data_IF_987157883476
#
_entry.id   IF_987157883476
#
_cell.length_a   1.000
_cell.length_b   1.000
_cell.length_c   1.000
_cell.angle_alpha   90.00
_cell.angle_beta   90.00
_cell.angle_gamma   90.00
#
_symmetry.space_group_name_H-M   'P 1'
#
loop_
_entity.id
_entity.type
_entity.pdbx_description
1 polymer ?
#
# COMPACT_ATOMS: atom_id res chain seq x y z
N UNK A 1 4.59 -2.54 15.24
CA UNK A 1 3.32 -2.03 14.25
C UNK A 1 2.85 -3.00 13.83
N UNK A 2 1.44 -4.02 14.17
CA UNK A 2 0.85 -4.53 13.24
C UNK A 2 0.76 -4.34 11.90
N UNK A 3 0.61 -5.60 10.93
CA UNK A 3 0.37 -5.44 9.43
C UNK A 3 -0.98 -4.70 9.35
N UNK A 4 -1.94 -4.85 9.86
CA UNK A 4 -3.33 -3.96 9.35
C UNK A 4 -3.24 -2.52 9.89
N UNK A 5 -2.29 -2.28 11.62
CA UNK A 5 -2.49 -1.30 11.58
C UNK A 5 -1.64 -0.21 10.57
N UNK A 6 -0.69 -1.35 10.11
CA UNK A 6 0.35 -0.09 9.06
C UNK A 6 -0.35 -0.28 7.44
N UNK A 7 -1.45 -1.30 7.78
CA UNK A 7 -2.63 -1.27 6.14
C UNK A 7 -2.95 0.41 6.13
N UNK A 8 -3.69 0.50 7.65
CA UNK A 8 -4.41 1.77 7.72
C UNK A 8 -3.88 3.25 7.78
N UNK A 9 -2.22 3.01 8.45
CA UNK A 9 -1.88 3.65 7.76
C UNK A 9 -1.32 4.51 6.79
N UNK A 10 -1.24 3.18 5.94
CA UNK A 10 -0.74 3.85 4.79
C UNK A 10 -2.26 4.22 3.74
N UNK A 11 -2.81 3.73 3.62
CA UNK A 11 -4.47 4.28 2.94
C UNK A 11 -4.73 5.95 3.30
N UNK A 12 -3.95 6.18 4.49
CA UNK A 12 -4.16 7.25 4.56
C UNK A 12 -3.61 8.24 3.88
N UNK A 13 -2.55 8.37 3.17
CA UNK A 13 -1.72 8.74 2.45
C UNK A 13 -2.62 9.12 1.04
N UNK A 14 -2.47 9.63 0.31
CA UNK A 14 -3.34 10.09 -1.22
C UNK A 14 -1.94 9.68 -2.33
N UNK A 15 -1.74 8.58 -2.34
CA UNK A 15 -0.60 8.12 -3.92
C UNK A 15 -1.05 7.85 -5.28
N UNK A 16 -2.55 8.10 -5.37
CA UNK A 16 -3.01 7.96 -6.79
C UNK A 16 -2.49 8.76 -7.58
N UNK A 17 -1.98 7.75 -8.54
CA UNK A 17 -1.54 8.07 -9.90
C UNK A 17 -2.09 9.26 -10.70
N UNK A 18 -1.04 9.75 -11.95
CA UNK A 18 -1.40 10.79 -12.70
C UNK A 18 -1.31 10.61 -14.14
N UNK A 19 -1.72 9.80 -15.01
CA UNK A 19 -1.21 9.29 -16.09
C UNK A 19 -1.06 10.28 -17.40
N UNK A 20 -1.88 11.54 -16.85
CA UNK A 20 -1.50 12.68 -17.90
C UNK A 20 -0.54 13.85 -17.40
N UNK A 21 0.27 13.11 -16.23
CA UNK A 21 1.30 14.15 -15.78
C UNK A 21 2.62 14.06 -16.66
N UNK A 22 2.58 15.57 -17.99
CA UNK A 22 4.07 15.00 -18.88
C UNK A 22 4.41 16.65 -18.30
N UNK A 23 5.76 16.02 -18.84
CA UNK A 23 6.72 17.52 -18.56
C UNK A 23 7.50 17.41 -20.00
N UNK A 24 7.52 18.32 -21.22
CA UNK A 24 8.02 18.25 -22.36
C UNK A 24 7.81 16.63 -22.88
N UNK A 25 6.53 16.63 -23.12
CA UNK A 25 6.20 15.39 -24.06
C UNK A 25 6.52 13.76 -23.42
N UNK A 26 7.40 14.25 -22.11
CA UNK A 26 7.69 13.17 -21.10
C UNK A 26 6.96 12.95 -19.65
N UNK A 27 6.34 11.49 -19.88
CA UNK A 27 5.65 11.11 -18.29
C UNK A 27 6.85 11.14 -17.32
N UNK A 28 6.02 12.14 -16.12
CA UNK A 28 7.04 11.96 -15.02
C UNK A 28 6.74 10.58 -14.06
N UNK A 29 8.29 10.56 -13.52
CA UNK A 29 8.06 10.08 -12.40
C UNK A 29 9.00 10.17 -11.07
N UNK A 30 7.89 10.31 -9.95
CA UNK A 30 7.18 9.44 -10.03
C UNK A 30 5.66 10.71 -10.47
N UNK A 31 4.70 10.17 -11.08
CA UNK A 31 3.63 10.39 -11.86
C UNK A 31 2.79 12.29 -10.89
N UNK A 32 2.85 12.23 -9.35
CA UNK A 32 2.34 12.67 -8.28
C UNK A 32 3.39 12.98 -7.32
N UNK A 33 4.01 14.53 -7.22
CA UNK A 33 4.84 14.58 -6.07
C UNK A 33 4.64 14.17 -4.53
N UNK A 34 3.26 14.03 -4.65
CA UNK A 34 2.54 13.51 -2.74
C UNK A 34 3.08 11.86 -2.91
N UNK A 35 3.11 11.23 -3.71
CA UNK A 35 3.56 9.67 -3.45
C UNK A 35 5.17 9.90 -2.91
N UNK A 36 5.74 11.34 -2.66
CA UNK A 36 6.88 11.29 -1.56
C UNK A 36 6.51 11.09 -0.34
N UNK A 37 5.14 11.52 0.09
CA UNK A 37 4.56 11.44 1.74
C UNK A 37 4.63 9.96 2.40
N UNK A 38 4.25 9.23 1.67
CA UNK A 38 3.64 7.43 1.87
C UNK A 38 5.65 6.75 1.35
N UNK A 39 6.81 7.61 0.14
CA UNK A 39 7.48 7.05 0.26
C UNK A 39 8.79 7.28 1.45
N UNK A 40 8.29 8.50 2.02
CA UNK A 40 9.83 8.78 3.18
C UNK A 40 8.99 8.26 4.28
N UNK A 41 7.83 7.61 4.75
CA UNK A 41 7.42 6.98 5.99
C UNK A 41 7.84 5.78 5.85
N UNK A 42 7.86 4.78 4.63
CA UNK A 42 8.55 3.77 4.12
C UNK A 42 10.10 3.71 4.08
N UNK A 43 10.53 4.69 3.76
CA UNK A 43 11.95 4.79 4.04
C UNK A 43 11.95 4.93 5.79
N UNK A 44 11.82 5.69 6.49
CA UNK A 44 11.53 5.68 7.61
C UNK A 44 11.59 3.95 8.47
N UNK A 45 10.58 3.31 8.04
CA UNK A 45 10.09 2.22 8.44
C UNK A 45 11.10 1.28 8.08
N UNK A 46 12.30 0.91 7.02
CA UNK A 46 12.96 0.24 6.94
C UNK A 46 14.27 0.02 7.48
N UNK A 47 14.70 1.46 7.55
CA UNK A 47 15.22 1.75 8.67
C UNK A 47 15.24 1.36 10.36
N UNK A 48 13.97 1.74 10.19
CA UNK A 48 13.65 1.05 12.27
C UNK A 48 13.36 0.00 12.04
N UNK A 49 13.26 -1.18 10.93
CA UNK A 49 13.33 -2.37 10.93
C UNK A 49 14.94 -2.93 10.71
N UNK A 50 15.55 -2.20 10.94
CA UNK A 50 17.09 -2.30 10.73
C UNK A 50 17.73 -2.97 9.82
N UNK A 51 16.75 -2.36 8.32
CA UNK A 51 17.12 -2.73 6.78
C UNK A 51 18.54 -2.07 6.74
N UNK A 52 19.64 -2.25 5.87
CA UNK A 52 21.37 -1.59 5.17
C UNK A 52 20.44 -1.10 4.29
N UNK A 53 21.53 0.11 3.80
CA UNK A 53 21.69 1.01 2.32
C UNK A 53 20.45 0.97 2.02
N UNK A 54 18.86 1.76 2.77
CA UNK A 54 17.63 2.58 2.92
C UNK A 54 17.92 3.48 1.83
N UNK A 55 17.46 3.65 1.11
CA UNK A 55 17.12 4.88 0.41
C UNK A 55 15.83 5.40 -0.10
N UNK A 56 15.36 6.58 -0.18
CA UNK A 56 14.65 6.94 -1.25
C UNK A 56 15.11 7.93 -2.36
N UNK A 57 15.13 7.42 -3.66
CA UNK A 57 15.26 7.92 -4.61
C UNK A 57 14.75 9.78 -5.46
N UNK A 58 14.80 9.87 -6.18
CA UNK A 58 14.31 11.15 -6.91
C UNK A 58 13.23 10.78 -7.65
N UNK A 59 12.83 9.39 -7.94
CA UNK A 59 11.74 8.66 -8.95
C UNK A 59 10.92 8.28 -7.68
N UNK A 60 11.16 8.44 -6.89
CA UNK A 60 9.81 7.48 -5.68
C UNK A 60 10.55 6.25 -4.75
N UNK A 61 11.32 5.79 -5.63
CA UNK A 61 11.53 4.49 -5.09
C UNK A 61 12.56 4.36 -4.05
N UNK A 62 11.85 3.35 -3.04
CA UNK A 62 12.01 2.91 -1.89
C UNK A 62 13.04 1.65 -1.72
N UNK A 63 14.27 1.75 -1.84
CA UNK A 63 14.93 0.39 -1.25
C UNK A 63 15.92 0.28 -0.14
N UNK A 64 15.77 -0.67 0.17
CA UNK A 64 16.91 -1.36 1.37
C UNK A 64 16.82 -2.81 1.68
N UNK A 65 18.12 -3.75 2.23
CA UNK A 65 18.68 -4.77 2.44
C UNK A 65 18.41 -5.17 3.58
N UNK A 66 17.76 -6.25 3.54
CA UNK A 66 18.19 -7.20 4.88
C UNK A 66 19.12 -7.98 4.69
N UNK A 67 19.92 -7.75 5.47
CA UNK A 67 21.37 -8.71 5.25
C UNK A 67 21.01 -10.41 5.64
N UNK A 68 22.28 -10.81 5.19
CA UNK A 68 21.96 -12.27 4.75
C UNK A 68 21.47 -13.08 6.65
N UNK A 69 21.04 -13.76 7.31
CA UNK A 69 21.29 -14.56 8.28
C UNK A 69 22.43 -15.24 8.35
N UNK A 70 23.02 -15.25 9.52
CA UNK A 70 24.49 -15.66 9.80
C UNK A 70 24.75 -17.34 9.12
N UNK A 71 25.74 -17.93 8.82
CA UNK A 71 25.98 -18.79 7.68
C UNK A 71 25.32 -18.70 6.15
N UNK A 72 24.77 -17.79 5.75
CA UNK A 72 23.96 -17.79 4.44
C UNK A 72 24.46 -16.53 3.35
N UNK A 73 25.35 -15.62 3.93
CA UNK A 73 25.93 -15.11 3.09
C UNK A 73 26.67 -15.30 1.43
N UNK A 74 26.44 -16.52 1.49
CA UNK A 74 26.83 -16.95 -0.10
C UNK A 74 25.66 -17.43 -0.91
N UNK A 75 24.25 -17.17 0.07
CA UNK A 75 23.13 -17.86 -0.52
C UNK A 75 23.14 -16.99 -2.16
N UNK A 76 22.36 -17.54 -3.00
CA UNK A 76 21.37 -16.07 -3.64
C UNK A 76 20.58 -14.90 -2.91
N UNK A 77 20.40 -13.60 -3.33
CA UNK A 77 19.52 -12.78 -2.71
C UNK A 77 18.23 -13.17 -3.13
N UNK A 78 17.03 -12.57 -2.58
CA UNK A 78 15.57 -12.68 -3.19
C UNK A 78 15.43 -11.25 -3.10
N UNK A 79 14.88 -11.08 -4.08
CA UNK A 79 14.32 -9.61 -4.06
C UNK A 79 12.44 -9.59 -3.90
N UNK A 80 11.98 -8.30 -3.47
CA UNK A 80 10.34 -8.54 -3.23
C UNK A 80 10.22 -7.06 -3.90
N UNK A 81 9.21 -6.93 -4.76
CA UNK A 81 8.74 -5.69 -5.24
C UNK A 81 7.51 -5.21 -5.13
N UNK A 82 7.15 -4.31 -4.57
CA UNK A 82 5.70 -3.51 -4.13
C UNK A 82 5.43 -1.93 -4.32
N UNK A 83 4.29 -2.32 -5.29
CA UNK A 83 4.12 -0.44 -5.65
C UNK A 83 3.49 0.39 -4.58
N UNK A 84 3.57 1.46 -4.20
CA UNK A 84 2.93 2.21 -3.27
C UNK A 84 1.92 3.55 -4.20
N UNK A 85 1.55 3.24 -5.14
CA UNK A 85 0.60 4.40 -5.58
C UNK A 85 -0.18 3.46 -6.06
N UNK A 86 -1.83 4.05 -5.74
CA UNK A 86 -2.68 3.83 -6.00
C UNK A 86 -3.21 3.86 -8.05
N UNK A 87 -4.15 3.03 -8.46
CA UNK A 87 -5.00 3.61 -10.09
C UNK A 87 -5.37 5.05 -10.27
N UNK A 88 -5.48 5.50 -10.81
CA UNK A 88 -6.52 6.80 -11.30
C UNK A 88 -8.06 6.13 -11.39
N UNK A 89 -8.18 5.51 -11.58
CA UNK A 89 -9.87 5.36 -11.89
C UNK A 89 -10.70 5.31 -10.43
N UNK A 90 -9.85 5.38 -9.09
CA UNK A 90 -10.78 6.02 -8.08
C UNK A 90 -9.80 6.59 -7.34
N UNK A 91 -10.91 8.00 -7.05
CA UNK A 91 -9.79 8.70 -6.17
C UNK A 91 -8.71 7.99 -4.43
N UNK A 92 -8.12 7.77 -4.40
CA UNK A 92 -7.55 7.79 -3.04
C UNK A 92 -7.02 8.75 -2.19
N UNK A 93 -7.86 10.07 -2.42
CA UNK A 93 -8.00 10.84 -1.48
C UNK A 93 -8.81 10.77 -0.13
N UNK A 94 -8.73 11.04 0.83
CA UNK A 94 -9.26 11.23 2.46
C UNK A 94 -9.91 9.91 2.68
N UNK A 95 -9.07 8.82 2.10
CA UNK A 95 -9.52 7.16 2.38
C UNK A 95 -9.80 7.06 3.96
N UNK A 96 -10.91 6.45 4.28
CA UNK A 96 -11.61 6.25 5.06
C UNK A 96 -11.52 4.75 6.03
N UNK A 97 -11.09 4.18 6.30
CA UNK A 97 -11.26 2.54 6.18
C UNK A 97 -12.20 2.35 7.17
N UNK A 98 -12.56 1.33 7.09
CA UNK A 98 -14.32 0.78 7.60
C UNK A 98 -13.13 -1.00 8.36
N UNK A 99 -13.69 -1.23 9.75
CA UNK A 99 -13.16 -1.95 10.67
C UNK A 99 -14.68 -2.85 10.75
N UNK A 100 -14.54 -4.27 10.04
CA UNK A 100 -16.14 -5.13 10.50
C UNK A 100 -15.37 -6.02 11.84
N UNK A 101 -15.58 -5.64 12.66
CA UNK A 101 -14.99 -7.27 13.26
C UNK A 101 -15.84 -8.32 13.15
N UNK A 102 -16.27 -9.23 13.50
CA UNK A 102 -16.81 -10.37 13.32
C UNK A 102 -18.09 -11.00 12.36
N UNK A 103 -16.90 -10.18 11.45
CA UNK A 103 -17.96 -9.73 9.33
C UNK A 103 -19.22 -11.49 10.23
N UNK A 104 -20.46 -11.10 9.83
CA UNK A 104 -21.68 -12.01 9.56
C UNK A 104 -21.80 -12.64 8.40
N UNK A 105 -21.25 -12.69 7.41
CA UNK A 105 -20.85 -13.23 6.06
C UNK A 105 -22.16 -12.54 4.75
N UNK A 106 -22.73 -11.50 5.22
CA UNK A 106 -23.84 -10.85 4.72
C UNK A 106 -22.89 -9.27 3.75
N UNK A 107 -23.65 -8.76 2.47
CA UNK A 107 -23.62 -7.60 2.45
C UNK A 107 -22.89 -6.61 3.16
N UNK A 108 -21.88 -6.05 2.50
CA UNK A 108 -21.29 -4.68 3.65
C UNK A 108 -21.42 -3.15 2.84
N UNK A 109 -22.31 -2.44 3.63
CA UNK A 109 -22.50 -1.10 3.12
C UNK A 109 -21.31 -0.10 3.62
N UNK A 110 -20.70 0.66 2.40
CA UNK A 110 -19.62 1.37 2.93
C UNK A 110 -20.03 2.60 2.80
N UNK A 111 -19.14 3.54 4.74
CA UNK A 111 -20.18 4.74 5.17
C UNK A 111 -19.63 5.73 4.30
N UNK A 112 -18.90 5.56 4.19
CA UNK A 112 -17.94 7.30 3.00
C UNK A 112 -18.87 6.95 1.92
N UNK A 113 -19.42 5.95 0.91
CA UNK A 113 -20.25 6.51 -0.07
C UNK A 113 -21.62 5.84 0.09
N UNK A 114 -21.58 5.28 0.90
CA UNK A 114 -23.09 4.50 0.80
C UNK A 114 -23.15 3.14 -0.33
N UNK A 115 -22.00 2.83 -0.89
CA UNK A 115 -22.17 2.10 -1.63
C UNK A 115 -21.93 0.67 -1.31
N UNK A 116 -22.25 -0.50 -1.95
CA UNK A 116 -22.58 -1.97 -1.52
C UNK A 116 -21.65 -2.94 -1.76
N UNK A 117 -21.16 -3.44 -1.02
CA UNK A 117 -20.07 -4.82 -1.31
C UNK A 117 -21.21 -5.68 -1.50
N UNK A 118 -21.96 -6.18 -2.36
CA UNK A 118 -22.81 -7.48 -2.09
C UNK A 118 -22.04 -8.63 -2.54
N UNK A 119 -22.56 -9.62 -1.84
CA UNK A 119 -22.12 -11.24 -1.61
C UNK A 119 -22.52 -11.51 -2.75
N UNK A 120 -23.31 -11.02 -3.78
CA UNK A 120 -23.79 -11.48 -5.41
C UNK A 120 -22.47 -11.25 -6.02
N UNK A 121 -21.76 -9.96 -5.72
CA UNK A 121 -21.02 -9.91 -6.80
C UNK A 121 -19.07 -10.25 -6.44
N UNK A 122 -19.05 -10.45 -5.48
CA UNK A 122 -18.21 -10.84 -4.32
C UNK A 122 -18.46 -11.86 -3.67
N UNK A 123 -18.31 -13.09 -3.69
CA UNK A 123 -18.78 -14.29 -3.49
C UNK A 123 -18.03 -14.89 -2.18
N UNK A 124 -17.00 -14.59 -2.36
CA UNK A 124 -15.68 -14.82 -1.49
C UNK A 124 -16.13 -14.23 -0.16
N UNK A 125 -16.82 -13.44 -0.25
CA UNK A 125 -16.72 -12.35 0.93
C UNK A 125 -17.83 -13.72 1.75
N UNK A 126 -18.15 -14.49 1.35
CA UNK A 126 -19.05 -15.40 2.63
C UNK A 126 -17.93 -16.55 3.18
N UNK A 127 -16.82 -16.88 2.68
CA UNK A 127 -15.67 -16.87 3.06
C UNK A 127 -14.48 -16.85 4.32
N UNK A 128 -14.95 -15.07 4.33
CA UNK A 128 -14.98 -14.78 5.89
C UNK A 128 -15.65 -14.17 6.76
N UNK A 129 -16.88 -15.12 6.51
CA UNK A 129 -17.64 -14.64 8.15
C UNK A 129 -16.84 -15.30 9.20
N UNK A 130 -16.92 -14.68 10.45
CA UNK A 130 -16.39 -14.12 12.04
C UNK A 130 -15.12 -13.77 11.64
N UNK A 131 -14.32 -13.24 10.47
CA UNK A 131 -13.13 -12.91 10.58
C UNK A 131 -13.34 -11.37 10.67
N UNK A 132 -12.45 -10.53 11.12
CA UNK A 132 -12.03 -8.79 10.71
C UNK A 132 -11.70 -8.68 9.43
N UNK A 133 -12.67 -7.83 9.17
CA UNK A 133 -12.76 -7.18 7.32
C UNK A 133 -12.04 -5.77 7.79
#
# INVERSE_FOLDING_TARGET
MQVEQRLLKYVSYWTTSDENNMTDGKIQIPSTGRQFDLGKVLEQELRDLGLKNVVLTDHCYVYGLLPATAGCEGRKAVGFISHMDTAPDYSGKDVKPQIIPDYDGGDIRLNGTGAMLKISDFPTLKDLKGRTL
#
